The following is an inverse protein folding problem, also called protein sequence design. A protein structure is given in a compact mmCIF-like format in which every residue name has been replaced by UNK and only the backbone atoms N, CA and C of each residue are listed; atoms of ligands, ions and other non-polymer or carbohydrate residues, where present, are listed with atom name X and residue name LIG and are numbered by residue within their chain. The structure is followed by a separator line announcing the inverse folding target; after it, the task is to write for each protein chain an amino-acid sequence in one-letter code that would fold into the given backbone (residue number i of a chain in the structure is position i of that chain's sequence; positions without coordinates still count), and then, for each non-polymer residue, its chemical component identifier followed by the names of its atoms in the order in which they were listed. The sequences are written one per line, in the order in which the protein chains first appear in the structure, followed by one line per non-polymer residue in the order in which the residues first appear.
data_IF_310225582035
#
_entry.id   IF_310225582035
#
_cell.length_a   1.000
_cell.length_b   1.000
_cell.length_c   1.000
_cell.angle_alpha   90.00
_cell.angle_beta   90.00
_cell.angle_gamma   90.00
#
_symmetry.space_group_name_H-M   'P 1'
#
loop_
_entity.id
_entity.type
_entity.pdbx_description
1 polymer ?
#
# COMPACT_ATOMS: atom_id res chain seq x y z
N UNK A 1 18.13 4.92 -6.13
CA UNK A 1 17.57 5.34 -7.63
C UNK A 1 15.81 4.78 -7.74
N UNK A 2 15.84 3.97 -7.14
CA UNK A 2 14.23 3.01 -7.49
C UNK A 2 13.61 4.29 -5.96
N UNK A 3 13.67 4.38 -5.53
CA UNK A 3 12.81 5.01 -4.31
C UNK A 3 12.28 6.46 -5.08
N UNK A 4 13.33 7.41 -5.79
CA UNK A 4 12.96 8.51 -6.72
C UNK A 4 11.67 8.54 -7.23
N UNK A 5 11.79 7.32 -8.26
CA UNK A 5 10.83 7.29 -8.91
C UNK A 5 9.62 7.30 -8.49
N UNK A 6 9.26 6.27 -7.26
CA UNK A 6 8.19 6.21 -6.57
C UNK A 6 7.49 7.67 -5.57
N UNK A 7 8.76 8.05 -5.32
CA UNK A 7 8.26 9.63 -4.33
C UNK A 7 8.18 10.77 -5.76
N UNK A 8 8.84 10.92 -6.53
CA UNK A 8 8.05 11.24 -8.04
C UNK A 8 6.62 11.59 -7.79
N UNK A 9 6.07 10.28 -8.42
CA UNK A 9 4.83 9.62 -8.89
C UNK A 9 3.79 10.28 -7.42
N UNK A 10 4.41 10.31 -5.73
CA UNK A 10 3.57 10.21 -4.89
C UNK A 10 3.54 11.85 -4.57
N UNK A 11 5.04 12.83 -5.29
CA UNK A 11 4.59 13.88 -4.94
C UNK A 11 3.53 14.46 -5.72
N UNK A 12 3.20 13.89 -7.03
CA UNK A 12 1.73 14.23 -8.26
C UNK A 12 0.88 14.07 -7.29
N UNK A 13 0.73 13.65 -6.19
CA UNK A 13 -0.86 13.56 -5.40
C UNK A 13 -0.74 14.57 -4.33
N UNK A 14 -1.86 15.16 -4.48
CA UNK A 14 -2.39 16.24 -3.16
C UNK A 14 -2.44 15.79 -2.12
N UNK A 15 -2.95 14.79 -1.95
CA UNK A 15 -3.28 13.98 -0.70
C UNK A 15 -2.68 11.90 -0.53
N UNK A 16 -2.01 11.62 0.23
CA UNK A 16 -1.84 10.17 0.44
C UNK A 16 -2.71 9.27 1.16
N UNK A 17 -2.79 8.49 1.14
CA UNK A 17 -3.79 7.88 2.23
C UNK A 17 -2.87 6.44 2.42
N UNK A 18 -3.36 6.11 4.04
CA UNK A 18 -3.38 4.47 4.40
C UNK A 18 -3.94 3.71 5.15
N UNK A 19 -4.40 2.76 5.07
CA UNK A 19 -5.16 2.41 6.07
C UNK A 19 -4.43 2.21 7.48
N UNK A 20 -4.93 1.44 8.78
CA UNK A 20 -4.37 0.66 9.80
C UNK A 20 -3.72 -0.55 9.15
N UNK A 21 -4.10 -1.39 8.37
CA UNK A 21 -3.43 -2.38 8.13
C UNK A 21 -2.57 -2.33 7.39
N UNK A 22 -1.79 -1.46 6.43
CA UNK A 22 -1.01 -0.98 5.44
C UNK A 22 0.14 -0.87 6.86
N UNK A 23 -0.30 0.49 7.74
CA UNK A 23 0.57 0.69 9.21
C UNK A 23 1.09 -0.61 9.74
N UNK A 24 -0.07 -1.23 10.29
CA UNK A 24 0.71 -2.51 10.84
C UNK A 24 1.34 -3.20 10.21
N UNK A 25 1.16 -3.49 9.03
CA UNK A 25 2.42 -4.86 8.18
C UNK A 25 2.93 -3.80 8.08
N UNK A 26 3.46 -2.37 7.64
CA UNK A 26 4.50 -2.06 7.24
C UNK A 26 5.48 -1.51 8.93
N UNK A 27 4.80 -1.82 10.26
CA UNK A 27 5.68 -1.42 10.86
C UNK A 27 5.86 -2.95 11.34
N UNK A 28 5.20 -3.93 11.14
CA UNK A 28 6.02 -5.59 11.52
C UNK A 28 6.80 -6.25 10.54
N UNK A 29 6.96 -5.65 9.18
CA UNK A 29 7.97 -5.65 8.57
C UNK A 29 9.61 -5.01 9.09
N UNK A 30 9.58 -4.38 9.32
CA UNK A 30 10.56 -3.57 10.43
C UNK A 30 11.40 -5.24 11.13
N UNK A 31 12.27 -5.77 9.85
CA UNK A 31 12.91 -6.45 11.46
C UNK A 31 14.02 -6.07 11.37
N UNK A 32 14.20 -5.16 11.91
CA UNK A 32 15.81 -4.72 12.85
C UNK A 32 15.72 -4.60 14.09
N UNK A 33 17.10 -4.53 14.60
CA UNK A 33 17.12 -5.37 15.64
C UNK A 33 18.21 -3.89 16.91
N UNK A 34 17.85 -3.26 17.94
CA UNK A 34 18.53 -2.44 18.67
C UNK A 34 18.32 -0.91 18.44
N UNK A 35 19.14 -0.31 18.47
CA UNK A 35 18.77 1.29 17.46
C UNK A 35 18.23 1.27 15.86
N UNK A 36 18.97 0.18 15.41
CA UNK A 36 18.39 0.58 14.00
C UNK A 36 16.98 0.31 14.03
N UNK A 37 16.37 -0.45 15.02
CA UNK A 37 14.95 -0.61 14.83
C UNK A 37 14.27 0.77 15.06
N UNK A 38 14.73 1.39 16.19
CA UNK A 38 14.25 2.65 17.10
C UNK A 38 14.24 3.94 15.87
N UNK A 39 15.34 3.74 15.08
CA UNK A 39 15.61 4.82 13.75
C UNK A 39 14.42 4.21 12.36
N UNK A 40 14.16 3.36 12.76
CA UNK A 40 13.20 2.52 11.23
C UNK A 40 11.73 3.16 11.90
N UNK A 41 11.55 3.34 13.31
CA UNK A 41 10.23 3.41 13.68
C UNK A 41 10.06 4.85 13.29
N UNK A 42 10.92 5.51 14.00
CA UNK A 42 11.04 7.43 13.68
C UNK A 42 10.85 7.61 12.82
N UNK A 43 11.52 7.20 11.40
CA UNK A 43 10.99 7.37 10.14
C UNK A 43 9.85 7.36 9.98
N UNK A 44 9.39 5.57 10.10
CA UNK A 44 7.97 5.37 9.79
C UNK A 44 7.12 6.19 10.51
N UNK A 45 7.14 6.71 11.70
CA UNK A 45 6.07 7.46 12.07
C UNK A 45 6.05 8.71 11.59
N UNK A 46 7.49 10.03 11.12
CA UNK A 46 7.45 10.70 10.39
C UNK A 46 6.67 10.89 8.78
N UNK A 47 6.63 9.63 8.45
CA UNK A 47 5.87 9.33 6.78
C UNK A 47 4.23 8.96 7.46
N UNK A 48 4.03 8.47 8.09
CA UNK A 48 2.31 7.73 8.35
C UNK A 48 1.99 9.28 8.84
N UNK A 49 2.90 10.54 9.69
CA UNK A 49 2.40 11.67 9.97
C UNK A 49 2.16 12.28 8.66
N UNK A 50 2.33 12.02 7.86
CA UNK A 50 2.49 12.54 6.41
C UNK A 50 0.96 12.48 5.69
N UNK A 51 0.44 11.25 5.78
CA UNK A 51 -0.91 10.31 5.49
C UNK A 51 -2.34 11.04 6.16
N UNK A 52 -3.10 10.43 5.27
CA UNK A 52 -4.30 10.98 5.79
C UNK A 52 -4.78 9.36 6.28
N UNK A 53 -5.71 9.45 7.53
CA UNK A 53 -6.12 8.02 7.58
C UNK A 53 -7.64 7.28 6.62
N UNK A 54 -7.86 6.43 6.15
CA UNK A 54 -8.68 5.99 5.26
C UNK A 54 -9.72 5.11 6.45
N UNK A 55 -10.90 5.31 6.60
CA UNK A 55 -11.86 4.72 7.40
C UNK A 55 -11.79 3.20 6.89
N UNK A 56 -11.55 2.48 8.21
CA UNK A 56 -11.32 0.94 7.77
C UNK A 56 -12.56 0.38 8.88
N UNK A 57 -13.28 -0.79 8.26
CA UNK A 57 -14.09 -1.47 9.28
C UNK A 57 -13.76 -3.01 8.98
N UNK A 58 -13.00 -3.78 9.74
CA UNK A 58 -13.01 -4.94 9.44
C UNK A 58 -14.48 -5.91 9.14
N UNK A 59 -15.42 -5.93 9.89
CA UNK A 59 -16.80 -6.11 9.96
C UNK A 59 -16.66 -6.37 8.18
N UNK A 60 -16.74 -5.42 7.33
CA UNK A 60 -17.21 -4.97 6.04
C UNK A 60 -15.99 -5.21 5.23
N UNK A 61 -14.57 -5.18 5.48
CA UNK A 61 -13.42 -5.66 4.99
C UNK A 61 -12.74 -7.05 4.82
N UNK A 62 -13.73 -7.59 5.66
CA UNK A 62 -13.49 -9.47 5.08
C UNK A 62 -15.01 -9.76 4.91
N UNK A 63 -15.88 -9.19 3.90
CA UNK A 63 -16.87 -9.91 3.62
C UNK A 63 -17.16 -10.40 2.35
N UNK A 64 -15.79 -10.14 1.72
CA UNK A 64 -16.16 -10.28 -0.39
C UNK A 64 -14.81 -11.86 0.04
N UNK A 65 -15.08 -12.19 -1.06
CA UNK A 65 -14.54 -13.44 -1.21
C UNK A 65 -12.67 -13.13 -1.56
N UNK A 66 -12.84 -11.93 -2.09
CA UNK A 66 -10.83 -11.48 -1.95
C UNK A 66 -10.40 -11.25 -0.32
N UNK A 67 -11.04 -11.06 0.79
CA UNK A 67 -10.19 -11.92 1.88
C UNK A 67 -10.10 -13.03 2.19
N UNK A 68 -10.78 -13.92 1.34
CA UNK A 68 -10.45 -15.33 1.53
C UNK A 68 -9.20 -15.61 0.81
N UNK A 69 -8.64 -14.83 -0.26
CA UNK A 69 -8.21 -15.04 -1.53
C UNK A 69 -6.87 -14.45 -1.21
N UNK A 70 -7.17 -13.59 -0.75
CA UNK A 70 -5.54 -11.94 -0.35
C UNK A 70 -5.39 -11.77 0.81
N UNK A 71 -6.56 -11.94 1.83
CA UNK A 71 -6.40 -11.55 3.35
C UNK A 71 -6.49 -10.07 3.44
N UNK A 72 -6.79 -9.57 4.41
CA UNK A 72 -7.49 -8.62 5.03
C UNK A 72 -6.81 -6.95 4.18
N UNK A 73 -5.57 -7.14 4.47
CA UNK A 73 -5.34 -6.26 3.84
C UNK A 73 -5.48 -5.63 2.23
N UNK A 74 -4.95 -6.66 1.14
CA UNK A 74 -5.48 -6.48 -0.33
C UNK A 74 -6.71 -6.64 -0.37
N UNK A 75 -7.61 -7.24 0.98
CA UNK A 75 -9.48 -7.28 0.26
C UNK A 75 -9.50 -5.59 0.35
N UNK A 76 -8.86 -4.74 1.64
CA UNK A 76 -9.39 -3.67 1.89
C UNK A 76 -8.51 -3.04 0.78
N UNK A 77 -7.77 -2.60 -0.03
CA UNK A 77 -7.02 -2.42 -0.85
C UNK A 77 -8.19 -2.40 -2.28
N UNK A 78 -8.35 -3.53 -2.85
CA UNK A 78 -8.97 -4.16 -3.95
C UNK A 78 -10.44 -3.19 -3.59
N UNK A 79 -10.73 -3.30 -2.34
CA UNK A 79 -12.40 -2.74 -2.42
C UNK A 79 -11.73 -0.73 -2.53
N UNK A 80 -11.13 -0.14 -1.65
CA UNK A 80 -10.83 1.22 -2.02
C UNK A 80 -10.29 1.49 -3.39
N UNK A 81 -10.03 0.51 -3.96
CA UNK A 81 -9.42 1.21 -5.91
C UNK A 81 -10.26 1.64 -6.65
N UNK A 82 -11.92 1.38 -6.02
CA UNK A 82 -12.87 1.65 -6.69
C UNK A 82 -12.88 3.36 -6.27
N UNK A 83 -12.53 4.09 -5.21
CA UNK A 83 -12.37 5.40 -4.93
C UNK A 83 -11.03 6.66 -5.36
N UNK A 84 -10.04 5.34 -4.67
CA UNK A 84 -8.33 5.84 -4.79
C UNK A 84 -7.71 5.24 -5.84
N UNK A 85 -6.70 6.18 -6.44
CA UNK A 85 -5.54 5.68 -7.19
C UNK A 85 -4.31 4.62 -6.54
N UNK A 86 -4.26 3.38 -6.81
CA UNK A 86 -3.66 2.44 -6.12
C UNK A 86 -2.33 2.22 -6.90
N UNK A 87 -1.31 2.75 -6.40
CA UNK A 87 0.36 2.26 -6.53
C UNK A 87 0.64 0.88 -6.00
N UNK A 88 0.76 0.18 -7.01
CA UNK A 88 1.47 -1.39 -6.40
C UNK A 88 1.79 -2.24 -7.60
N UNK A 89 3.38 -2.41 -6.18
CA UNK A 89 4.12 -3.55 -7.29
C UNK A 89 3.41 -5.42 -7.40
N UNK A 90 2.27 -5.37 -6.18
CA UNK A 90 2.10 -7.07 -6.27
C UNK A 90 0.49 -7.17 -7.41
N UNK A 91 1.44 -8.19 -8.37
CA UNK A 91 0.63 -8.85 -9.16
C UNK A 91 -0.25 -9.87 -8.96
N UNK A 92 -0.35 -9.83 -8.03
CA UNK A 92 -1.48 -11.60 -7.60
C UNK A 92 -2.96 -10.45 -7.17
N UNK A 93 -2.62 -9.20 -7.29
CA UNK A 93 -3.82 -8.27 -6.83
C UNK A 93 -4.20 -7.65 -8.19
N UNK A 94 -3.05 -7.91 -9.82
CA UNK A 94 -4.16 -6.93 -10.87
C UNK A 94 -5.37 -7.56 -11.49
N UNK A 95 -5.66 -8.91 -11.70
CA UNK A 95 -7.38 -9.34 -11.85
C UNK A 95 -8.36 -8.19 -10.85
N UNK A 96 -8.33 -8.34 -9.51
CA UNK A 96 -9.16 -7.94 -9.15
C UNK A 96 -8.95 -6.13 -9.12
N UNK A 97 -8.15 -5.61 -9.07
CA UNK A 97 -7.93 -4.31 -9.32
C UNK A 97 -7.88 -3.51 -10.95
N UNK A 98 -8.04 -4.24 -11.81
CA UNK A 98 -7.96 -4.07 -12.98
C UNK A 98 -10.09 -3.97 -13.08
N UNK A 99 -10.30 -4.85 -12.37
CA UNK A 99 -11.65 -5.85 -12.66
C UNK A 99 -12.83 -4.34 -11.56
N UNK A 100 -11.87 -4.09 -10.73
CA UNK A 100 -12.77 -2.95 -9.99
C UNK A 100 -12.77 -1.58 -10.36
N UNK A 101 -11.67 -0.98 -11.07
CA UNK A 101 -11.79 0.24 -11.83
C UNK A 101 -10.00 0.56 -12.35
N UNK A 102 -9.80 0.18 -13.77
CA UNK A 102 -8.14 0.49 -14.52
C UNK A 102 -8.10 1.46 -14.48
N UNK A 103 -8.35 2.86 -14.66
CA UNK A 103 -7.95 3.89 -14.49
C UNK A 103 -7.41 4.17 -13.57
N UNK A 104 -7.74 4.10 -12.34
CA UNK A 104 -6.82 4.08 -10.69
C UNK A 104 -5.60 3.33 -10.49
N UNK A 105 -5.58 2.19 -11.40
CA UNK A 105 -4.28 1.31 -10.73
C UNK A 105 -3.43 1.76 -12.06
N UNK A 106 -2.40 2.09 -10.68
CA UNK A 106 -1.20 2.10 -11.17
C UNK A 106 0.27 1.29 -10.74
N UNK A 107 0.30 0.28 -12.03
CA UNK A 107 1.37 -0.57 -11.95
C UNK A 107 2.53 -0.40 -12.22
N UNK A 108 3.16 -0.75 -10.39
CA UNK A 108 5.17 -0.55 -10.19
C UNK A 108 5.62 -1.25 -10.16
N UNK A 109 6.52 -1.29 -11.64
CA UNK A 109 7.38 -2.18 -11.71
C UNK A 109 9.22 -1.43 -11.87
N UNK A 110 10.01 -2.08 -10.63
CA UNK A 110 10.93 -1.80 -10.04
C UNK A 110 11.94 -1.64 -11.39
N UNK A 111 12.81 -1.06 -11.60
CA UNK A 111 13.69 -0.91 -13.12
C UNK A 111 14.93 -2.39 -13.01
N UNK A 112 15.36 -2.57 -11.73
CA UNK A 112 16.33 -3.86 -11.66
C UNK A 112 15.49 -5.34 -12.34
N UNK A 113 13.99 -5.03 -12.30
CA UNK A 113 13.47 -6.59 -12.62
C UNK A 113 13.10 -6.39 -13.71
N UNK A 114 13.30 -5.22 -14.56
CA UNK A 114 12.80 -5.49 -16.51
C UNK A 114 14.23 -6.12 -17.39
N UNK A 115 15.71 -6.68 -16.27
CA UNK A 115 16.49 -7.07 -17.11
C UNK A 115 17.51 -8.54 -16.22
N UNK A 116 16.68 -8.58 -15.64
CA UNK A 116 16.60 -10.23 -15.20
C UNK A 116 15.91 -11.18 -15.68
#
# INVERSE_FOLDING_TARGET
MHYYLLWKLVQGYKDVWITPYIATEVSNLIDLNGQAKIRVFELAREVFALFKEVETLVAEDCKDDFFLEFGLTDSSIIKLSEKFDIITNDHRMANPLFKANPDRIIPYVPFKVLNS
#
